data_IF_146030052056
#
_entry.id   IF_146030052056
#
_cell.length_a   1.000
_cell.length_b   1.000
_cell.length_c   1.000
_cell.angle_alpha   90.00
_cell.angle_beta   90.00
_cell.angle_gamma   90.00
#
_symmetry.space_group_name_H-M   'P 1'
#
loop_
_entity.id
_entity.type
_entity.pdbx_description
1 polymer ?
#
# COMPACT_ATOMS: atom_id res chain seq x y z
N UNK A 1 -24.91 8.32 0.45
CA UNK A 1 -23.56 8.68 1.03
C UNK A 1 -22.87 6.96 1.20
N UNK A 2 -21.88 7.08 0.33
CA UNK A 2 -20.60 5.73 -0.16
C UNK A 2 -20.32 5.52 1.25
N UNK A 3 -20.10 4.58 2.46
CA UNK A 3 -19.25 4.47 3.12
C UNK A 3 -17.82 3.86 2.69
N UNK A 4 -16.74 4.72 3.36
CA UNK A 4 -15.58 3.97 2.91
C UNK A 4 -15.24 2.50 3.34
N UNK A 5 -14.65 2.11 1.79
CA UNK A 5 -14.65 0.53 1.91
C UNK A 5 -13.83 0.07 2.99
N UNK A 6 -12.49 1.10 3.48
CA UNK A 6 -12.11 0.45 4.86
C UNK A 6 -13.06 0.60 6.03
N UNK A 7 -14.22 1.24 6.09
CA UNK A 7 -15.19 1.09 7.08
C UNK A 7 -15.98 -0.39 7.72
N UNK A 8 -15.35 -1.24 6.38
CA UNK A 8 -15.94 -2.30 6.34
C UNK A 8 -15.33 -3.36 6.76
N UNK A 9 -14.24 -3.15 7.18
CA UNK A 9 -13.12 -3.79 8.17
C UNK A 9 -13.89 -4.53 9.36
N UNK A 10 -13.72 -5.86 10.00
CA UNK A 10 -13.03 -5.77 11.10
C UNK A 10 -11.98 -5.09 12.15
N UNK A 11 -12.23 -5.22 13.27
CA UNK A 11 -11.09 -4.41 13.93
C UNK A 11 -9.91 -4.94 13.80
N UNK A 12 -9.84 -6.04 13.69
CA UNK A 12 -8.26 -6.82 13.38
C UNK A 12 -8.04 -6.93 11.92
N UNK A 13 -8.96 -6.55 10.88
CA UNK A 13 -8.40 -6.15 9.85
C UNK A 13 -7.99 -4.74 9.38
N UNK A 14 -8.37 -4.04 10.25
CA UNK A 14 -7.36 -2.39 10.24
C UNK A 14 -6.75 -2.38 10.93
N UNK A 15 -6.31 -3.39 11.96
CA UNK A 15 -5.15 -3.84 12.85
C UNK A 15 -4.34 -4.13 12.25
N UNK A 16 -4.28 -5.12 11.32
CA UNK A 16 -3.54 -6.10 10.46
C UNK A 16 -2.92 -5.15 9.09
N UNK A 17 -3.72 -3.96 8.93
CA UNK A 17 -3.37 -2.80 7.64
C UNK A 17 -2.36 -2.18 8.42
N UNK A 18 -2.89 -1.46 9.61
CA UNK A 18 -1.71 -0.69 9.88
C UNK A 18 -0.65 -1.23 10.62
N UNK A 19 -0.19 -2.32 11.14
CA UNK A 19 0.83 -3.09 12.10
C UNK A 19 1.21 -3.20 10.91
N UNK A 20 1.22 -4.17 9.68
CA UNK A 20 1.86 -5.13 8.67
C UNK A 20 3.67 -3.79 8.12
N UNK A 21 4.30 -4.62 7.89
CA UNK A 21 5.70 -4.01 8.10
C UNK A 21 6.03 -3.91 5.99
N UNK A 22 5.42 -4.81 5.47
CA UNK A 22 5.17 -5.34 4.07
C UNK A 22 3.78 -5.60 3.33
N UNK A 23 3.79 -4.90 2.74
CA UNK A 23 2.46 -5.25 1.87
C UNK A 23 2.55 -5.58 0.54
N UNK A 24 1.89 -6.31 -0.09
CA UNK A 24 2.13 -7.20 -1.78
C UNK A 24 1.18 -6.40 -2.70
N UNK A 25 1.92 -5.27 -3.38
CA UNK A 25 1.17 -4.31 -4.33
C UNK A 25 0.96 -5.35 -5.89
N UNK A 26 -0.20 -5.58 -6.13
CA UNK A 26 -0.78 -5.85 -7.29
C UNK A 26 -0.96 -5.39 -8.66
N UNK A 27 -0.51 -5.32 -9.76
CA UNK A 27 -0.68 -4.17 -10.95
C UNK A 27 -0.13 -5.03 -12.49
N UNK A 28 -0.88 -3.87 -13.38
CA UNK A 28 -0.74 -4.55 -14.28
C UNK A 28 0.69 -4.20 -15.14
N UNK A 29 1.44 -4.72 -16.03
CA UNK A 29 2.74 -4.21 -16.19
C UNK A 29 2.25 -3.37 -17.57
N UNK A 30 3.38 -3.33 -18.43
CA UNK A 30 2.90 -2.48 -20.35
C UNK A 30 2.44 -3.81 -20.85
N UNK A 31 2.48 -4.98 -20.85
CA UNK A 31 1.51 -6.07 -21.89
C UNK A 31 0.46 -6.92 -21.15
N UNK A 32 -0.01 -5.85 -19.97
CA UNK A 32 -1.42 -6.27 -19.09
C UNK A 32 -0.71 -7.53 -18.32
N UNK A 33 0.30 -8.21 -17.88
CA UNK A 33 0.62 -9.16 -17.33
C UNK A 33 0.44 -8.76 -15.77
N UNK A 34 -0.44 -9.69 -14.63
CA UNK A 34 -0.31 -9.51 -13.63
C UNK A 34 1.11 -9.27 -12.68
N UNK A 35 1.86 -8.34 -12.34
CA UNK A 35 3.00 -8.43 -11.32
C UNK A 35 2.46 -7.84 -9.93
N UNK A 36 3.48 -8.33 -9.20
CA UNK A 36 3.04 -7.96 -7.36
C UNK A 36 4.61 -8.01 -7.19
N UNK A 37 4.57 -6.60 -5.83
CA UNK A 37 5.51 -6.56 -5.46
C UNK A 37 5.56 -6.02 -4.29
N UNK A 38 7.22 -6.38 -3.27
CA UNK A 38 6.65 -5.81 -1.91
C UNK A 38 7.05 -4.57 -2.18
N UNK A 39 6.49 -3.78 -1.07
CA UNK A 39 6.14 -2.74 -0.67
C UNK A 39 6.52 -2.24 1.09
N UNK A 40 7.13 -1.04 1.37
CA UNK A 40 6.63 -0.39 2.63
C UNK A 40 5.47 0.20 2.40
N UNK A 41 4.16 0.67 3.07
CA UNK A 41 3.35 1.19 2.88
C UNK A 41 2.46 1.91 4.73
N UNK A 42 2.17 3.18 4.45
CA UNK A 42 1.04 3.08 5.48
C UNK A 42 -0.33 3.96 5.38
N UNK A 43 -1.55 3.23 6.57
CA UNK A 43 -2.43 3.98 6.56
C UNK A 43 -2.88 4.71 6.88
N UNK A 44 -2.99 6.04 6.32
CA UNK A 44 -3.73 7.57 6.85
C UNK A 44 -4.61 8.08 5.77
N UNK A 45 -5.53 8.69 6.64
CA UNK A 45 -6.38 9.97 5.81
C UNK A 45 -7.22 9.24 4.66
N UNK A 46 -7.39 7.33 4.82
CA UNK A 46 -8.65 7.15 4.37
C UNK A 46 -7.49 6.48 3.18
N UNK A 47 -6.73 6.07 3.14
CA UNK A 47 -6.03 5.42 2.39
C UNK A 47 -4.82 4.92 2.15
N UNK A 48 -4.26 3.99 1.55
CA UNK A 48 -3.10 3.78 1.56
C UNK A 48 -1.98 4.17 0.97
N UNK A 49 -0.83 4.05 1.60
CA UNK A 49 0.08 5.51 0.82
C UNK A 49 1.68 4.82 0.87
N UNK A 50 2.32 4.78 -0.07
CA UNK A 50 3.98 3.87 -0.42
C UNK A 50 4.18 4.45 -1.60
N UNK A 51 5.61 5.44 -1.06
CA UNK A 51 6.74 6.33 -1.20
C UNK A 51 7.69 5.26 -2.07
N UNK A 52 8.12 6.41 -3.32
CA UNK A 52 9.56 5.57 -3.98
C UNK A 52 10.57 5.76 -3.22
N UNK A 53 11.14 5.04 -2.81
CA UNK A 53 12.69 5.34 -1.89
C UNK A 53 13.46 6.18 -2.91
N UNK A 54 14.46 6.18 -2.14
CA UNK A 54 15.75 6.26 -2.62
C UNK A 54 16.49 5.39 -2.57
N UNK A 55 16.82 4.24 -3.93
CA UNK A 55 17.69 4.04 -4.00
C UNK A 55 18.94 4.37 -4.80
N UNK A 56 20.05 3.17 -4.97
CA UNK A 56 21.31 3.40 -5.77
C UNK A 56 21.41 3.62 -7.40
N UNK A 57 19.66 3.09 -7.97
CA UNK A 57 19.67 2.77 -9.41
C UNK A 57 18.85 4.33 -9.65
N UNK A 58 19.53 4.81 -10.66
CA UNK A 58 18.90 5.98 -11.13
C UNK A 58 17.50 6.14 -12.23
N UNK A 59 17.15 4.67 -12.23
CA UNK A 59 15.65 4.77 -12.94
C UNK A 59 14.75 4.92 -12.61
N UNK A 60 13.25 5.64 -13.09
CA UNK A 60 12.39 5.28 -12.00
C UNK A 60 11.64 4.16 -11.90
N UNK A 61 11.12 3.51 -10.68
CA UNK A 61 10.83 2.24 -10.92
C UNK A 61 9.55 2.03 -12.24
N UNK A 62 9.77 1.31 -12.73
CA UNK A 62 8.92 1.00 -13.47
C UNK A 62 7.71 0.78 -13.05
N UNK A 63 7.38 0.27 -11.73
CA UNK A 63 5.50 0.40 -11.89
C UNK A 63 4.95 2.10 -11.58
N UNK A 64 5.96 3.11 -11.80
CA UNK A 64 5.06 4.50 -11.94
C UNK A 64 5.04 4.47 -13.29
N UNK A 65 5.42 3.93 -14.25
CA UNK A 65 4.97 3.85 -16.06
C UNK A 65 3.44 2.97 -15.84
N UNK A 66 3.81 1.76 -15.39
CA UNK A 66 2.34 1.15 -15.37
C UNK A 66 1.10 1.49 -14.54
N UNK A 67 1.42 2.02 -13.40
CA UNK A 67 0.35 2.43 -12.79
C UNK A 67 -0.11 4.04 -13.45
N UNK A 68 0.54 4.61 -14.39
CA UNK A 68 0.66 5.61 -14.64
C UNK A 68 -0.56 5.57 -16.37
N UNK A 69 -0.75 4.66 -16.75
CA UNK A 69 -0.97 3.67 -18.08
C UNK A 69 -2.24 2.95 -17.23
N UNK A 70 -2.20 2.03 -16.24
CA UNK A 70 -3.50 1.53 -15.77
C UNK A 70 -3.12 1.57 -14.08
N UNK A 71 -3.99 2.29 -13.91
CA UNK A 71 -4.05 2.91 -12.62
C UNK A 71 -4.62 1.86 -11.29
N UNK A 72 -5.45 1.05 -11.85
CA UNK A 72 -6.01 -0.19 -11.00
C UNK A 72 -4.74 -1.02 -10.66
N UNK A 73 -5.11 -0.98 -8.51
CA UNK A 73 -4.00 -1.65 -8.07
C UNK A 73 -4.60 -2.71 -7.11
N UNK A 74 -4.06 -3.64 -6.46
CA UNK A 74 -4.48 -4.33 -5.29
C UNK A 74 -3.52 -4.25 -4.56
N UNK A 75 -3.37 -4.29 -3.03
CA UNK A 75 -2.77 -4.55 -1.84
C UNK A 75 -3.09 -4.82 -1.25
N UNK A 76 -2.10 -6.56 -0.91
CA UNK A 76 -2.61 -7.24 0.41
C UNK A 76 -1.79 -7.37 1.48
N UNK A 77 -1.96 -7.32 2.52
CA UNK A 77 -1.20 -7.75 3.97
C UNK A 77 -1.72 -9.15 3.95
N UNK A 78 -0.76 -9.70 4.90
CA UNK A 78 -1.15 -11.02 5.56
C UNK A 78 -0.40 -11.41 6.79
N UNK A 79 -1.19 -12.10 7.71
CA UNK A 79 -0.50 -13.06 8.66
C UNK A 79 -0.49 -14.37 8.95
N UNK A 80 1.14 -14.83 8.56
CA UNK A 80 1.37 -16.41 8.39
C UNK A 80 1.72 -16.71 10.10
N UNK A 81 1.29 -17.66 10.29
CA UNK A 81 1.71 -18.78 10.94
C UNK A 81 1.44 -19.84 11.08
N UNK A 82 2.67 -21.61 11.60
CA UNK A 82 2.72 -22.15 11.66
C UNK A 82 1.50 -23.05 12.39
N UNK A 83 0.86 -22.02 13.23
CA UNK A 83 -0.47 -22.49 13.47
C UNK A 83 -1.25 -21.30 13.02
N UNK A 84 -2.08 -22.63 12.00
CA UNK A 84 -2.97 -22.05 10.74
C UNK A 84 -4.02 -21.41 11.42
N UNK A 85 -4.55 -21.34 12.52
CA UNK A 85 -5.79 -21.30 13.04
C UNK A 85 -6.06 -19.35 13.34
N UNK A 86 -4.04 -19.21 13.27
CA UNK A 86 -4.15 -17.43 13.35
C UNK A 86 -3.95 -16.91 11.87
N UNK A 87 -3.75 -17.47 10.67
CA UNK A 87 -3.92 -17.12 9.52
C UNK A 87 -4.58 -15.92 9.17
N UNK A 88 -4.57 -15.17 8.46
CA UNK A 88 -5.74 -14.24 8.24
C UNK A 88 -5.26 -13.44 6.94
N UNK A 89 -5.46 -12.46 6.25
CA UNK A 89 -5.53 -11.58 5.02
C UNK A 89 -6.48 -10.21 5.13
N UNK A 90 -5.79 -9.07 4.55
CA UNK A 90 -6.75 -8.58 4.09
C UNK A 90 -6.20 -7.80 2.94
N UNK A 91 -7.18 -7.74 1.84
CA UNK A 91 -6.96 -6.84 0.22
C UNK A 91 -7.96 -6.00 0.07
N UNK A 92 -7.07 -4.95 -0.20
CA UNK A 92 -8.05 -3.45 -0.79
C UNK A 92 -7.61 -3.47 -2.35
N UNK A 93 -8.64 -3.38 -2.92
CA UNK A 93 -8.89 -3.10 -4.41
C UNK A 93 -9.08 -1.47 -4.58
N UNK A 94 -8.20 -0.88 -5.67
CA UNK A 94 -8.53 0.62 -5.83
C UNK A 94 -7.64 1.40 -6.91
N UNK A 95 -7.56 2.45 -6.82
CA UNK A 95 -7.24 3.58 -7.91
C UNK A 95 -5.84 4.32 -7.25
N UNK A 96 -4.84 3.90 -8.24
CA UNK A 96 -3.54 4.66 -7.40
C UNK A 96 -3.55 5.87 -8.40
N UNK A 97 -3.25 6.81 -7.21
CA UNK A 97 -3.00 8.19 -7.66
C UNK A 97 -1.64 8.54 -7.70
N UNK A 98 -0.74 9.31 -8.50
CA UNK A 98 0.86 9.49 -7.80
C UNK A 98 0.70 10.74 -7.41
N UNK A 99 1.12 11.48 -6.17
CA UNK A 99 1.45 12.79 -6.03
C UNK A 99 3.12 12.98 -5.86
N UNK A 100 3.49 14.12 -5.86
CA UNK A 100 4.68 14.55 -5.85
C UNK A 100 5.10 14.75 -4.29
N UNK A 101 6.07 14.79 -3.90
CA UNK A 101 6.36 14.60 -2.03
C UNK A 101 6.00 16.24 -1.82
N UNK A 102 6.05 17.22 -2.42
CA UNK A 102 5.43 18.44 -1.58
C UNK A 102 4.16 17.70 -1.25
N UNK A 103 3.22 17.41 -2.24
CA UNK A 103 1.64 17.30 -1.79
C UNK A 103 1.28 16.15 -1.43
N UNK A 104 2.23 15.71 -0.32
CA UNK A 104 2.27 14.26 0.14
C UNK A 104 2.81 14.65 1.62
N UNK A 105 2.68 15.02 2.56
CA UNK A 105 3.43 15.88 3.97
C UNK A 105 2.93 14.86 4.66
N UNK A 106 1.96 14.67 5.01
CA UNK A 106 1.01 13.85 5.89
C UNK A 106 1.12 12.36 5.27
N UNK A 107 1.10 11.95 4.28
CA UNK A 107 1.78 10.72 4.30
C UNK A 107 2.92 10.59 4.35
N UNK A 108 3.98 11.54 4.36
CA UNK A 108 5.30 10.84 4.25
C UNK A 108 5.47 11.18 5.27
N UNK A 109 4.83 12.19 6.74
CA UNK A 109 5.07 12.02 8.26
C UNK A 109 4.72 11.05 9.06
N UNK A 110 3.40 10.29 7.84
CA UNK A 110 3.04 9.08 8.55
C UNK A 110 4.06 8.03 8.11
N UNK A 111 4.82 7.50 7.08
CA UNK A 111 5.79 6.63 6.86
C UNK A 111 6.81 6.67 7.98
N UNK A 112 7.58 7.86 7.84
CA UNK A 112 8.26 8.63 8.89
C UNK A 112 7.90 7.77 10.25
N UNK A 113 7.18 8.30 10.69
CA UNK A 113 6.33 7.53 11.93
C UNK A 113 6.48 5.81 12.18
N UNK A 114 6.08 5.58 10.92
CA UNK A 114 6.10 4.06 10.70
C UNK A 114 7.20 3.24 10.49
N UNK A 115 8.57 3.75 10.08
CA UNK A 115 9.61 2.98 9.61
C UNK A 115 10.64 4.68 9.70
N UNK A 116 11.69 3.54 10.84
CA UNK A 116 12.91 4.70 11.23
C UNK A 116 13.52 5.03 10.04
N UNK A 117 14.08 4.33 9.11
CA UNK A 117 14.80 4.25 7.93
C UNK A 117 14.13 5.92 7.58
N UNK A 118 12.64 6.04 7.18
CA UNK A 118 12.74 7.20 6.33
C UNK A 118 12.83 8.64 7.33
N UNK A 119 13.35 8.51 8.72
CA UNK A 119 12.99 9.35 9.03
C UNK A 119 14.42 10.20 8.83
N UNK A 120 15.78 8.76 8.64
CA UNK A 120 17.28 9.54 8.26
C UNK A 120 17.02 10.00 7.00
N UNK A 121 16.54 9.58 5.78
CA UNK A 121 16.27 9.06 4.71
C UNK A 121 15.13 9.52 3.85
N UNK A 122 14.58 10.58 4.13
CA UNK A 122 12.98 10.49 3.33
C UNK A 122 13.10 10.01 2.16
N UNK A 123 11.76 9.49 2.03
CA UNK A 123 11.51 8.98 0.21
C UNK A 123 11.81 10.28 -0.49
N UNK A 124 12.44 10.69 -1.80
CA UNK A 124 12.14 11.77 -2.56
C UNK A 124 10.73 11.81 -3.46
N UNK A 125 9.92 10.64 -3.44
CA UNK A 125 8.87 10.66 -3.76
C UNK A 125 9.15 10.17 -5.28
N UNK A 126 8.14 9.83 -6.25
CA UNK A 126 6.77 10.38 -5.91
C UNK A 126 6.07 9.36 -4.73
N UNK A 127 5.05 10.10 -4.33
CA UNK A 127 4.26 9.16 -3.41
C UNK A 127 2.96 8.18 -3.96
N UNK A 128 2.82 7.43 -4.30
CA UNK A 128 1.47 6.43 -4.39
C UNK A 128 0.20 6.52 -3.15
N UNK A 129 -0.82 7.09 -3.74
CA UNK A 129 -1.89 6.74 -3.11
C UNK A 129 -2.90 5.68 -3.11
N UNK A 130 -3.00 4.52 -2.95
CA UNK A 130 -4.16 3.62 -3.48
C UNK A 130 -5.63 4.02 -2.24
N UNK A 131 -6.39 4.94 -3.58
CA UNK A 131 -7.50 5.06 -2.75
C UNK A 131 -8.57 4.04 -2.91
N UNK A 132 -9.25 3.34 -2.20
CA UNK A 132 -9.76 2.20 -1.88
C UNK A 132 -11.02 1.92 -2.24
N UNK A 133 -11.81 1.30 -3.22
CA UNK A 133 -12.47 0.99 -3.54
C UNK A 133 -13.75 0.24 -2.89
N UNK A 134 -12.74 -1.19 -3.04
CA UNK A 134 -13.00 -2.73 -1.94
C UNK A 134 -12.28 -2.95 -1.21
N UNK A 135 -12.68 -3.61 0.07
CA UNK A 135 -11.94 -4.46 0.94
C UNK A 135 -12.55 -5.79 0.99
N UNK A 136 -11.54 -6.71 0.70
CA UNK A 136 -11.69 -8.10 1.41
C UNK A 136 -10.64 -8.61 2.42
N UNK A 137 -11.58 -9.85 3.15
CA UNK A 137 -10.67 -9.73 3.83
C UNK A 137 -11.26 -12.08 4.62
N UNK A 138 -10.13 -12.09 5.14
CA UNK A 138 -10.51 -13.35 5.42
C UNK A 138 -9.77 -14.34 6.78
N UNK A 139 -10.24 -14.17 8.08
CA UNK A 139 -9.05 -15.30 8.86
C UNK A 139 -9.93 -16.54 9.14
N UNK A 140 -8.87 -17.41 9.73
CA UNK A 140 -8.88 -18.58 9.94
C UNK A 140 -9.91 -19.36 10.86
N UNK A 141 -10.37 -18.05 11.85
CA UNK A 141 -11.51 -18.41 13.18
C UNK A 141 -12.00 -17.17 13.50
#
# INVERSE_FOLDING_TARGET
>A
MDSDPLDSLPAWGTGLLADSRVAHLGLLDDRDRPRVLPVTFVLTDGALWSAIDRKPKRREPARLRYLERHPRASLTVDRYEEDWSALAWVQVLGIVEIHDAAAADRALAALADKYPQYRDDPPPGPVLRLVPQRALWWAAV
#
